data_IF_768167717651
#
_entry.id   IF_768167717651
#
_cell.length_a   1.000
_cell.length_b   1.000
_cell.length_c   1.000
_cell.angle_alpha   90.00
_cell.angle_beta   90.00
_cell.angle_gamma   90.00
#
_symmetry.space_group_name_H-M   'P 1'
#
loop_
_entity.id
_entity.type
_entity.pdbx_description
1 polymer ?
#
# COMPACT_ATOMS: atom_id res chain seq x y z
N UNK A 1 23.84 -20.95 9.37
CA UNK A 1 23.40 -19.15 9.70
C UNK A 1 22.87 -18.78 8.06
N UNK A 2 22.29 -18.16 8.21
CA UNK A 2 21.34 -17.35 7.04
C UNK A 2 21.68 -16.11 7.50
N UNK A 3 22.67 -14.89 7.13
CA UNK A 3 23.40 -14.03 6.82
C UNK A 3 22.20 -13.26 5.90
N UNK A 4 21.35 -11.95 7.14
CA UNK A 4 20.48 -11.00 6.83
C UNK A 4 21.27 -9.59 6.79
N UNK A 5 21.03 -8.58 5.28
CA UNK A 5 21.84 -7.78 5.38
C UNK A 5 20.53 -6.30 5.04
N UNK A 6 20.84 -5.67 5.21
CA UNK A 6 19.74 -4.55 4.93
C UNK A 6 20.68 -3.67 3.75
N UNK A 7 20.17 -3.93 2.87
CA UNK A 7 20.84 -2.84 1.68
C UNK A 7 20.55 -1.59 1.45
N UNK A 8 19.27 -0.69 1.39
CA UNK A 8 18.82 0.06 1.43
C UNK A 8 17.47 0.53 2.50
N UNK A 9 17.04 1.58 3.27
CA UNK A 9 16.32 2.13 4.08
C UNK A 9 15.67 3.04 3.16
N UNK A 10 14.47 3.50 3.27
CA UNK A 10 13.59 4.90 3.15
C UNK A 10 11.90 5.06 4.12
N UNK A 11 12.34 5.96 4.86
CA UNK A 11 10.59 6.36 5.28
C UNK A 11 10.77 7.66 4.74
N UNK A 12 9.25 7.97 4.83
CA UNK A 12 8.30 8.67 5.31
C UNK A 12 7.56 9.27 6.03
N UNK A 13 7.28 10.53 6.54
CA UNK A 13 6.82 11.57 7.35
C UNK A 13 5.88 12.68 6.88
N UNK A 14 4.89 12.90 7.68
CA UNK A 14 4.00 13.90 7.25
C UNK A 14 4.67 15.25 6.89
N UNK A 15 6.26 15.32 7.63
CA UNK A 15 6.64 16.68 7.34
C UNK A 15 7.17 16.85 5.90
N UNK A 16 7.62 15.47 5.57
CA UNK A 16 7.79 15.39 3.55
C UNK A 16 6.35 16.10 2.85
N UNK A 17 5.24 16.22 3.32
CA UNK A 17 4.26 16.77 2.49
C UNK A 17 3.89 15.04 1.87
N UNK A 18 2.68 15.68 0.68
CA UNK A 18 1.55 14.38 -0.26
C UNK A 18 3.00 13.89 -0.56
N UNK A 19 2.81 12.18 -0.93
CA UNK A 19 3.68 11.49 -1.38
C UNK A 19 3.70 11.75 -2.99
N UNK A 20 4.06 11.69 -4.00
CA UNK A 20 4.34 11.82 -5.03
C UNK A 20 3.69 10.26 -5.84
N UNK A 21 3.93 9.29 -5.38
CA UNK A 21 3.47 8.11 -5.69
C UNK A 21 3.91 7.78 -7.13
N UNK A 22 5.22 8.03 -7.69
CA UNK A 22 5.28 7.75 -9.29
C UNK A 22 5.57 6.58 -9.76
N UNK A 23 5.69 5.54 -9.16
CA UNK A 23 5.30 4.33 -9.24
C UNK A 23 3.76 3.72 -9.89
N UNK A 24 3.46 4.44 -9.39
CA UNK A 24 1.37 4.58 -9.79
C UNK A 24 1.83 5.26 -10.86
N UNK A 25 0.94 4.63 -12.08
CA UNK A 25 0.31 5.79 -12.98
C UNK A 25 -0.65 6.57 -12.66
N UNK A 26 -0.50 8.32 -12.93
CA UNK A 26 -1.44 9.29 -12.61
C UNK A 26 -2.72 9.02 -13.44
N UNK A 27 -3.41 8.20 -13.71
CA UNK A 27 -4.69 7.69 -13.93
C UNK A 27 -5.24 6.52 -12.88
N UNK A 28 -3.96 6.09 -12.65
CA UNK A 28 -4.86 4.84 -10.83
C UNK A 28 -4.22 5.40 -9.85
N UNK A 29 -3.32 6.51 -9.64
CA UNK A 29 -2.74 7.27 -8.86
C UNK A 29 -4.17 7.75 -7.68
N UNK A 30 -4.85 8.66 -8.86
CA UNK A 30 -6.30 9.35 -8.15
C UNK A 30 -7.39 8.97 -7.29
N UNK A 31 -7.06 7.47 -7.66
CA UNK A 31 -8.46 6.68 -6.95
C UNK A 31 -7.15 5.92 -5.78
N UNK A 32 -6.31 6.27 -5.57
CA UNK A 32 -5.21 5.33 -4.87
C UNK A 32 -5.64 6.20 -2.88
N UNK A 33 -5.54 5.21 -2.00
CA UNK A 33 -6.10 5.81 -0.88
C UNK A 33 -4.14 6.40 -0.23
N UNK A 34 -4.53 7.43 0.48
CA UNK A 34 -2.74 7.59 1.13
C UNK A 34 -2.27 6.73 1.24
N UNK A 35 -2.68 5.46 2.27
CA UNK A 35 -1.70 3.96 2.56
C UNK A 35 -1.08 3.97 0.96
N UNK A 36 -1.34 3.49 0.13
CA UNK A 36 -1.25 2.76 -1.55
C UNK A 36 0.21 4.10 -1.60
N UNK A 37 -0.06 5.36 -1.58
CA UNK A 37 0.48 6.39 -2.12
C UNK A 37 1.80 6.94 -1.65
N UNK A 38 1.73 6.13 0.38
CA UNK A 38 2.94 6.19 0.49
C UNK A 38 3.70 4.94 0.68
N UNK A 39 3.10 3.64 0.31
CA UNK A 39 3.83 2.45 0.07
C UNK A 39 4.30 2.84 -1.50
N UNK A 40 3.61 3.05 -2.36
CA UNK A 40 4.55 3.76 -3.52
C UNK A 40 5.63 4.77 -3.37
N UNK A 41 5.66 5.85 -2.82
CA UNK A 41 6.50 6.55 -2.56
C UNK A 41 7.73 5.59 -1.56
N UNK A 42 7.39 5.25 -0.55
CA UNK A 42 8.86 4.62 -0.43
C UNK A 42 9.44 3.67 -1.12
N UNK A 43 8.59 3.06 -1.73
CA UNK A 43 9.14 1.78 -2.98
C UNK A 43 9.60 2.46 -3.86
N UNK A 44 9.50 3.53 -4.38
CA UNK A 44 9.76 4.35 -5.15
C UNK A 44 11.05 4.61 -5.05
N UNK A 45 11.90 5.08 -3.89
CA UNK A 45 13.23 5.46 -3.15
C UNK A 45 13.86 4.60 -2.80
N UNK A 46 13.36 3.09 -2.78
CA UNK A 46 13.91 2.46 -2.81
C UNK A 46 14.34 1.70 -4.43
N UNK A 47 13.72 1.39 -5.18
CA UNK A 47 13.50 1.19 -6.27
C UNK A 47 14.87 2.23 -7.23
N UNK A 48 14.84 3.50 -6.64
CA UNK A 48 15.62 4.97 -7.06
C UNK A 48 17.31 4.29 -6.87
N UNK A 49 17.31 3.43 -5.21
CA UNK A 49 18.38 3.18 -4.52
C UNK A 49 18.93 2.14 -5.02
N UNK A 50 18.47 1.54 -6.31
CA UNK A 50 18.90 0.10 -7.39
C UNK A 50 18.57 -1.01 -6.58
N UNK A 51 17.27 -1.20 -5.67
CA UNK A 51 16.87 -2.35 -5.02
C UNK A 51 15.91 -2.66 -6.85
N UNK A 52 15.96 -4.45 -6.65
CA UNK A 52 15.15 -4.81 -7.91
C UNK A 52 13.87 -5.06 -7.44
N UNK A 53 12.88 -4.58 -8.02
CA UNK A 53 10.85 -4.60 -7.42
C UNK A 53 10.60 -5.69 -8.35
N UNK A 54 10.74 -5.85 -9.69
CA UNK A 54 10.10 -6.78 -9.88
C UNK A 54 9.71 -8.15 -9.75
N UNK A 55 10.82 -9.02 -9.04
CA UNK A 55 10.21 -10.67 -8.46
C UNK A 55 10.86 -10.55 -7.15
N UNK A 56 11.13 -9.21 -6.45
CA UNK A 56 11.37 -9.13 -4.71
C UNK A 56 10.03 -9.83 -4.14
N UNK A 57 10.40 -10.53 -3.13
CA UNK A 57 9.10 -10.71 -2.13
C UNK A 57 9.40 -9.37 -1.25
N UNK A 58 7.53 -8.96 -1.19
CA UNK A 58 7.02 -7.77 -0.57
C UNK A 58 6.49 -8.45 0.92
N UNK A 59 6.85 -8.04 1.85
CA UNK A 59 6.09 -7.96 2.87
C UNK A 59 5.98 -6.84 3.27
N UNK A 60 4.33 -6.63 3.51
CA UNK A 60 3.81 -5.22 3.66
C UNK A 60 3.27 -5.41 5.81
N UNK A 61 3.12 -4.76 6.22
CA UNK A 61 3.19 -4.53 7.78
C UNK A 61 2.22 -3.57 7.62
N UNK A 62 0.65 -3.45 8.09
CA UNK A 62 -0.03 -2.14 8.15
C UNK A 62 -0.73 -2.63 9.60
N UNK A 63 -1.05 -1.45 10.42
CA UNK A 63 -1.98 -1.32 11.79
C UNK A 63 -3.30 -1.22 11.60
N UNK A 64 -3.84 -0.74 10.19
CA UNK A 64 -4.88 -0.78 10.30
C UNK A 64 -5.81 -0.77 8.45
N UNK A 65 -4.34 -1.44 7.76
CA UNK A 65 -5.06 -1.49 6.30
C UNK A 65 -5.48 -0.37 5.79
N UNK A 66 -6.68 -0.51 4.67
CA UNK A 66 -7.07 0.42 4.09
C UNK A 66 -8.44 1.19 5.04
N UNK A 67 -8.08 1.44 6.51
CA UNK A 67 -9.22 1.55 6.82
C UNK A 67 -10.21 3.08 7.12
N UNK A 68 -9.86 3.42 5.97
CA UNK A 68 -10.83 4.93 5.59
C UNK A 68 -11.68 4.77 4.76
N UNK A 69 -11.28 3.73 3.51
CA UNK A 69 -12.33 3.16 2.79
C UNK A 69 -13.38 2.02 3.55
N UNK A 70 -13.35 1.45 4.24
CA UNK A 70 -13.96 1.08 4.45
C UNK A 70 -15.46 1.68 5.67
N UNK A 71 -14.59 2.34 6.28
CA UNK A 71 -15.34 3.67 6.77
C UNK A 71 -16.49 4.58 6.03
N UNK A 72 -16.01 4.64 4.73
CA UNK A 72 -16.35 5.82 4.01
C UNK A 72 -17.71 4.62 3.14
N UNK A 73 -17.43 3.57 3.21
CA UNK A 73 -18.75 2.61 2.85
C UNK A 73 -19.77 1.92 3.80
N UNK A 74 -19.45 2.02 5.12
CA UNK A 74 -20.18 1.96 6.37
C UNK A 74 -20.84 3.19 6.19
N UNK A 75 -20.10 4.47 6.36
CA UNK A 75 -21.28 5.87 6.00
C UNK A 75 -22.27 5.56 5.27
N UNK A 76 -21.60 5.33 4.04
CA UNK A 76 -22.71 5.48 2.98
C UNK A 76 -23.85 4.02 2.94
N UNK A 77 -23.50 3.05 3.55
CA UNK A 77 -24.84 1.97 3.68
C UNK A 77 -25.41 2.67 4.57
N UNK A 78 -25.30 3.21 5.84
CA UNK A 78 -25.65 4.35 6.86
C UNK A 78 -26.38 5.10 6.78
N UNK A 79 -26.30 5.67 5.64
CA UNK A 79 -27.13 7.06 5.09
C UNK A 79 -28.34 6.74 4.19
N UNK A 80 -27.92 5.52 3.60
CA UNK A 80 -28.94 5.39 2.58
C UNK A 80 -28.74 5.31 0.90
N UNK A 81 -27.75 6.02 0.66
CA UNK A 81 -27.36 6.89 -0.30
C UNK A 81 -27.19 5.71 -1.46
N UNK A 82 -27.71 4.81 -1.54
CA UNK A 82 -28.09 4.36 -3.14
C UNK A 82 -26.59 3.55 -2.95
N UNK A 83 -26.60 2.87 -4.20
CA UNK A 83 -25.62 2.14 -4.69
C UNK A 83 -23.62 2.14 -4.42
N UNK A 84 -23.64 1.48 -3.48
CA UNK A 84 -21.87 1.13 -3.40
C UNK A 84 -21.03 1.41 -4.36
N UNK A 85 -20.01 1.86 -4.53
CA UNK A 85 -18.99 1.69 -5.96
C UNK A 85 -18.24 0.39 -5.85
N UNK A 86 -18.75 -0.44 -6.73
CA UNK A 86 -17.65 -1.75 -7.12
C UNK A 86 -16.22 -1.38 -6.43
N UNK A 87 -15.79 -0.35 -7.04
CA UNK A 87 -14.49 0.48 -7.43
C UNK A 87 -14.16 0.19 -6.20
N UNK A 88 -14.77 1.09 -4.84
CA UNK A 88 -14.48 1.32 -3.75
C UNK A 88 -14.16 0.20 -2.90
N UNK A 89 -15.36 -0.55 -3.06
CA UNK A 89 -15.08 -2.15 -2.47
C UNK A 89 -14.15 -2.50 -2.80
N UNK A 90 -13.77 -2.91 -4.12
CA UNK A 90 -12.56 -3.90 -4.56
C UNK A 90 -11.41 -2.93 -3.83
N UNK A 91 -11.35 -1.88 -3.47
CA UNK A 91 -9.83 -1.13 -2.80
C UNK A 91 -10.17 -1.09 -1.44
N UNK A 92 -11.23 -1.57 -0.65
CA UNK A 92 -11.28 -1.35 0.94
C UNK A 92 -10.20 -3.03 1.77
N UNK A 93 -9.76 -3.55 0.74
CA UNK A 93 -9.07 -4.86 1.75
C UNK A 93 -7.93 -4.29 2.10
N UNK A 94 -7.39 -4.82 3.26
CA UNK A 94 -6.03 -5.14 3.88
C UNK A 94 -4.93 -4.68 3.09
N UNK A 95 -4.48 -5.49 2.33
CA UNK A 95 -4.01 -5.65 0.91
C UNK A 95 -4.23 -4.72 -0.51
N UNK A 96 -5.01 -3.95 -0.50
CA UNK A 96 -4.58 -2.89 -1.60
C UNK A 96 -3.60 -2.00 -2.06
N UNK A 97 -2.96 -1.72 -1.06
CA UNK A 97 -1.70 -1.14 -1.62
C UNK A 97 -0.65 -1.57 -2.46
N UNK A 98 -0.34 -2.81 -1.48
CA UNK A 98 0.34 -3.67 -2.68
C UNK A 98 -0.11 -4.52 -3.85
N UNK A 99 -1.30 -4.65 -4.05
CA UNK A 99 -2.14 -4.96 -5.17
C UNK A 99 -1.84 -4.28 -5.91
N UNK A 100 -2.26 -2.74 -5.65
CA UNK A 100 -2.45 -1.78 -6.80
C UNK A 100 -0.54 -1.09 -7.45
N UNK A 101 0.16 -1.44 -6.20
CA UNK A 101 1.63 -1.08 -6.69
C UNK A 101 2.11 -2.23 -7.66
N UNK A 102 1.63 -3.93 -7.17
CA UNK A 102 2.01 -4.72 -8.11
C UNK A 102 1.38 -4.65 -9.47
N UNK A 103 0.45 -4.43 -9.70
CA UNK A 103 -0.69 -4.27 -10.96
C UNK A 103 0.41 -2.99 -11.81
N UNK A 104 0.26 -2.14 -11.04
CA UNK A 104 0.98 -0.67 -11.88
C UNK A 104 2.70 -1.37 -12.36
N UNK A 105 3.44 -2.36 -11.74
CA UNK A 105 5.04 -2.31 -11.84
C UNK A 105 4.75 -3.67 -12.61
N UNK A 106 3.72 -4.08 -12.73
CA UNK A 106 4.11 -5.48 -13.36
C UNK A 106 4.84 -6.54 -12.33
N UNK A 107 4.49 -6.44 -11.11
CA UNK A 107 5.29 -7.37 -10.12
C UNK A 107 4.73 -8.72 -10.31
N UNK A 108 5.42 -9.46 -9.86
CA UNK A 108 5.17 -10.83 -10.15
C UNK A 108 5.75 -12.17 -8.86
N UNK A 109 6.71 -11.44 -8.21
CA UNK A 109 7.10 -11.80 -6.76
C UNK A 109 5.87 -12.06 -6.18
N UNK A 110 6.26 -12.77 -4.72
CA UNK A 110 5.35 -12.83 -3.83
C UNK A 110 5.32 -11.44 -3.02
N UNK A 111 3.47 -11.20 -2.74
CA UNK A 111 3.10 -10.23 -2.03
C UNK A 111 2.81 -10.69 -0.61
N UNK A 112 2.88 -10.80 0.11
CA UNK A 112 2.17 -11.02 1.47
C UNK A 112 1.70 -9.61 2.02
N UNK A 113 0.61 -9.34 3.13
CA UNK A 113 0.02 -8.19 3.94
C UNK A 113 -0.15 -8.57 5.61
N UNK A 114 0.47 -7.86 6.44
CA UNK A 114 -0.38 -8.30 7.47
C UNK A 114 -0.65 -7.21 8.15
N UNK A 115 -1.75 -7.98 9.02
CA UNK A 115 -2.52 -6.78 9.48
C UNK A 115 -3.03 -6.67 11.28
N UNK A 116 -2.26 -6.28 12.33
CA UNK A 116 -2.66 -7.26 13.38
C UNK A 116 -2.33 -5.95 14.46
N UNK A 117 -2.88 -4.72 13.88
CA UNK A 117 -2.68 -3.84 14.58
C UNK A 117 -1.64 -3.02 15.11
N UNK A 118 -1.35 -2.82 16.87
CA UNK A 118 -0.31 -2.33 16.97
C UNK A 118 1.27 -3.82 17.21
N UNK A 119 0.85 -4.90 16.92
CA UNK A 119 1.21 -6.38 16.83
C UNK A 119 2.09 -6.39 15.45
N UNK A 120 1.71 -5.70 14.65
CA UNK A 120 2.16 -6.04 13.11
C UNK A 120 3.49 -5.66 12.87
N UNK A 121 4.27 -5.03 13.61
CA UNK A 121 6.15 -5.13 13.69
C UNK A 121 6.39 -6.32 13.93
N UNK A 122 5.83 -7.01 15.01
CA UNK A 122 6.15 -7.93 15.73
C UNK A 122 5.68 -9.59 14.73
N UNK A 123 5.02 -9.46 13.93
CA UNK A 123 4.19 -10.66 12.97
C UNK A 123 5.04 -10.66 11.55
N UNK A 124 5.67 -9.27 11.28
CA UNK A 124 6.22 -9.29 10.19
C UNK A 124 7.57 -10.02 10.01
#
# INVERSE_FOLDING_TARGET
>A
MIDVFIRAAATWTAERGAPRAELIPAAMRRRCSLATRLVAEVTGELVGAGMPLARAAIVHGTAFGEIATPAELLDMMRDGDGALSPLRFATSVHNTATGQLAIAQGHTGRSTTLCAGEQTVAAA
#
